data_IF_170783944375
#
_entry.id   IF_170783944375
#
_cell.length_a   1.000
_cell.length_b   1.000
_cell.length_c   1.000
_cell.angle_alpha   90.00
_cell.angle_beta   90.00
_cell.angle_gamma   90.00
#
_symmetry.space_group_name_H-M   'P 1'
#
loop_
_entity.id
_entity.type
_entity.pdbx_description
1 polymer ?
#
# COMPACT_ATOMS: atom_id res chain seq x y z
N UNK A 1 -63.41 -36.89 12.87
CA UNK A 1 -63.24 -36.73 11.57
C UNK A 1 -62.48 -35.35 11.33
N UNK A 2 -62.80 -34.68 12.07
CA UNK A 2 -62.22 -32.99 11.46
C UNK A 2 -60.99 -32.49 11.86
N UNK A 3 -60.31 -33.49 12.81
CA UNK A 3 -58.97 -32.92 13.62
C UNK A 3 -57.98 -33.80 12.24
N UNK A 4 -57.70 -34.45 11.70
CA UNK A 4 -56.99 -35.41 10.82
C UNK A 4 -56.90 -34.35 9.54
N UNK A 5 -57.48 -33.78 9.01
CA UNK A 5 -57.43 -33.04 7.97
C UNK A 5 -56.59 -31.82 8.04
N UNK A 6 -56.83 -31.05 9.22
CA UNK A 6 -56.02 -30.13 9.34
C UNK A 6 -54.75 -30.20 9.42
N UNK A 7 -53.91 -31.47 9.89
CA UNK A 7 -52.68 -31.65 10.23
C UNK A 7 -52.02 -31.91 8.74
N UNK A 8 -52.80 -32.92 7.72
CA UNK A 8 -52.17 -33.05 6.66
C UNK A 8 -52.52 -31.23 5.55
N UNK A 9 -52.86 -30.58 5.96
CA UNK A 9 -52.64 -29.54 5.23
C UNK A 9 -51.14 -28.43 5.67
N UNK A 10 -51.12 -28.43 7.14
CA UNK A 10 -49.60 -28.02 7.41
C UNK A 10 -49.10 -28.84 7.37
N UNK A 11 -48.71 -30.24 6.61
CA UNK A 11 -47.58 -30.68 6.39
C UNK A 11 -47.77 -30.85 4.73
N UNK A 12 -48.49 -30.49 4.18
CA UNK A 12 -48.21 -29.55 2.96
C UNK A 12 -47.66 -28.30 2.60
N UNK A 13 -48.13 -27.65 3.40
CA UNK A 13 -47.15 -26.20 3.41
C UNK A 13 -45.93 -26.12 3.47
N UNK A 14 -45.19 -27.47 4.53
CA UNK A 14 -44.42 -27.28 4.44
C UNK A 14 -43.10 -27.85 3.81
N UNK A 15 -43.78 -28.30 3.04
CA UNK A 15 -42.89 -29.38 1.48
C UNK A 15 -43.01 -28.65 0.26
N UNK A 16 -43.62 -27.25 0.52
CA UNK A 16 -43.22 -26.13 -0.91
C UNK A 16 -42.19 -25.25 -0.33
N UNK A 17 -41.47 -25.17 0.39
CA UNK A 17 -40.25 -24.11 0.73
C UNK A 17 -38.83 -24.86 0.48
N UNK A 18 -38.38 -26.01 -0.07
CA UNK A 18 -36.94 -26.10 -0.96
C UNK A 18 -37.07 -26.30 -2.71
N UNK A 19 -37.01 -24.80 -3.17
CA UNK A 19 -36.84 -24.94 -4.15
C UNK A 19 -36.59 -23.41 -4.81
N UNK A 20 -35.31 -23.07 -4.07
CA UNK A 20 -35.22 -21.67 -4.50
C UNK A 20 -33.72 -22.06 -5.19
N UNK A 21 -33.82 -22.38 -6.53
CA UNK A 21 -33.01 -22.13 -7.43
C UNK A 21 -32.52 -20.76 -7.05
N UNK A 22 -31.55 -20.11 -6.69
CA UNK A 22 -30.93 -19.19 -7.08
C UNK A 22 -30.73 -18.54 -8.28
N UNK A 23 -31.59 -17.80 -8.54
CA UNK A 23 -31.49 -17.07 -10.14
C UNK A 23 -30.48 -16.43 -9.83
N UNK A 24 -29.00 -16.28 -10.34
CA UNK A 24 -28.29 -15.64 -10.37
C UNK A 24 -28.66 -14.45 -10.68
N UNK A 25 -28.88 -13.46 -9.99
CA UNK A 25 -28.62 -11.95 -10.73
C UNK A 25 -28.90 -11.56 -11.81
N UNK A 26 -29.91 -11.25 -12.49
CA UNK A 26 -29.70 -11.04 -14.08
C UNK A 26 -28.69 -10.01 -14.72
N UNK A 27 -27.58 -10.52 -14.71
CA UNK A 27 -26.14 -9.50 -15.34
C UNK A 27 -26.66 -8.46 -16.41
N UNK A 28 -26.40 -7.18 -16.02
CA UNK A 28 -26.50 -5.86 -17.08
C UNK A 28 -25.54 -6.51 -18.06
N UNK A 29 -26.03 -6.18 -19.27
CA UNK A 29 -25.91 -6.63 -20.88
C UNK A 29 -26.03 -4.83 -20.98
N UNK A 30 -24.55 -4.74 -21.87
CA UNK A 30 -24.29 -3.57 -22.29
C UNK A 30 -24.99 -3.54 -23.95
N UNK A 31 -25.02 -2.56 -24.61
CA UNK A 31 -25.71 -2.35 -25.98
C UNK A 31 -25.12 -3.18 -27.06
N UNK A 32 -23.74 -3.47 -26.89
CA UNK A 32 -22.81 -3.94 -27.71
C UNK A 32 -22.97 -5.57 -27.08
N UNK A 33 -24.09 -6.09 -26.51
CA UNK A 33 -24.13 -7.39 -26.25
C UNK A 33 -23.29 -8.13 -24.90
N UNK A 34 -21.68 -7.56 -24.58
CA UNK A 34 -21.09 -8.00 -23.52
C UNK A 34 -21.60 -7.48 -22.11
N UNK A 35 -21.25 -8.75 -21.04
CA UNK A 35 -21.83 -8.64 -19.68
C UNK A 35 -20.94 -6.83 -18.99
N UNK A 36 -21.88 -6.47 -18.68
CA UNK A 36 -21.33 -4.55 -18.22
C UNK A 36 -20.82 -4.72 -16.34
N UNK A 37 -19.54 -4.62 -16.51
CA UNK A 37 -18.81 -4.28 -15.13
C UNK A 37 -18.93 -3.28 -14.43
N UNK A 38 -19.12 -2.62 -13.81
CA UNK A 38 -19.17 -1.35 -12.94
C UNK A 38 -17.62 -1.15 -12.08
N UNK A 39 -17.35 -0.19 -12.23
CA UNK A 39 -16.14 0.40 -11.67
C UNK A 39 -16.41 1.64 -11.18
N UNK A 40 -16.03 1.71 -9.55
CA UNK A 40 -16.34 2.43 -8.55
C UNK A 40 -14.76 3.47 -8.33
N UNK A 41 -14.64 4.54 -8.56
CA UNK A 41 -13.08 5.06 -8.58
C UNK A 41 -13.34 6.41 -7.20
N UNK A 42 -12.47 6.14 -6.60
CA UNK A 42 -12.30 7.33 -5.02
C UNK A 42 -11.70 8.50 -5.82
N UNK A 43 -11.04 8.18 -6.65
CA UNK A 43 -10.20 9.62 -7.16
C UNK A 43 -10.57 10.52 -8.28
N UNK A 44 -9.44 11.32 -8.54
CA UNK A 44 -9.63 11.92 -10.54
C UNK A 44 -9.32 10.69 -11.09
N UNK A 45 -9.47 9.71 -11.15
CA UNK A 45 -8.98 8.43 -11.79
C UNK A 45 -8.60 8.22 -13.07
N UNK A 46 -8.30 8.81 -13.50
CA UNK A 46 -7.43 9.20 -15.36
C UNK A 46 -6.61 7.74 -15.05
N UNK A 47 -5.79 7.55 -14.55
CA UNK A 47 -5.39 6.27 -14.58
C UNK A 47 -6.32 4.90 -14.92
N UNK A 48 -7.15 4.78 -13.59
CA UNK A 48 -8.83 3.63 -13.72
C UNK A 48 -9.01 3.61 -14.91
N UNK A 49 -9.11 4.78 -15.51
CA UNK A 49 -9.96 5.07 -16.69
C UNK A 49 -8.99 4.47 -17.95
N UNK A 50 -8.29 5.15 -18.02
CA UNK A 50 -7.36 4.42 -18.99
C UNK A 50 -6.90 2.40 -19.29
N UNK A 51 -6.55 2.39 -17.91
CA UNK A 51 -7.38 0.82 -18.05
C UNK A 51 -8.48 0.13 -18.59
N UNK A 52 -9.20 1.00 -17.96
CA UNK A 52 -10.69 0.12 -18.33
C UNK A 52 -11.53 0.72 -19.98
N UNK A 53 -10.64 1.63 -20.55
CA UNK A 53 -10.46 1.88 -21.86
C UNK A 53 -10.12 1.06 -22.88
N UNK A 54 -8.80 0.51 -22.32
CA UNK A 54 -8.12 -0.22 -22.66
C UNK A 54 -8.61 -1.60 -22.74
N UNK A 55 -9.00 -2.03 -21.80
CA UNK A 55 -9.92 -3.40 -21.35
C UNK A 55 -11.22 -3.39 -21.92
N UNK A 56 -11.72 -2.85 -22.12
CA UNK A 56 -12.78 -2.67 -23.14
C UNK A 56 -12.69 -2.54 -24.32
N UNK A 57 -11.49 -2.37 -24.80
CA UNK A 57 -11.25 -2.45 -26.28
C UNK A 57 -10.60 -3.87 -26.39
N UNK A 58 -10.09 -4.88 -25.83
CA UNK A 58 -9.67 -5.81 -25.46
C UNK A 58 -10.06 -6.78 -25.38
N UNK A 59 -11.49 -6.90 -24.48
CA UNK A 59 -12.34 -8.08 -24.18
C UNK A 59 -13.47 -8.04 -24.82
N UNK A 60 -13.83 -9.66 -24.99
CA UNK A 60 -15.06 -9.47 -26.04
C UNK A 60 -16.35 -10.22 -24.95
N UNK A 61 -15.76 -10.36 -24.31
CA UNK A 61 -17.26 -10.79 -23.19
C UNK A 61 -17.55 -9.30 -22.16
N UNK A 62 -16.84 -8.94 -21.68
CA UNK A 62 -17.06 -8.05 -20.42
C UNK A 62 -16.85 -6.54 -20.68
N UNK A 63 -17.62 -5.25 -20.23
CA UNK A 63 -16.97 -4.08 -21.03
C UNK A 63 -17.32 -3.57 -19.61
N UNK A 64 -16.37 -2.61 -18.68
CA UNK A 64 -16.57 -1.52 -17.62
C UNK A 64 -16.97 -0.36 -17.96
N UNK A 65 -18.28 0.14 -17.03
CA UNK A 65 -18.18 1.44 -16.66
C UNK A 65 -17.78 2.12 -15.47
N UNK A 66 -17.15 3.13 -15.48
CA UNK A 66 -16.79 4.23 -14.47
C UNK A 66 -17.61 5.06 -13.76
N UNK A 67 -17.48 4.94 -12.96
CA UNK A 67 -18.60 5.65 -12.22
C UNK A 67 -17.77 6.47 -10.89
N UNK A 68 -16.95 7.52 -10.57
CA UNK A 68 -16.38 8.70 -9.71
C UNK A 68 -17.40 8.67 -8.82
N UNK A 69 -16.01 8.31 -7.61
CA UNK A 69 -17.08 8.85 -5.76
C UNK A 69 -15.97 9.83 -5.10
N UNK A 70 -16.52 11.37 -5.54
CA UNK A 70 -15.66 12.44 -4.94
C UNK A 70 -16.92 13.50 -4.06
N UNK A 71 -16.40 14.34 -3.12
CA UNK A 71 -16.95 15.29 -2.53
C UNK A 71 -17.13 16.10 -3.47
N UNK A 72 -18.05 16.78 -3.36
CA UNK A 72 -18.74 17.78 -4.47
C UNK A 72 -19.70 17.21 -5.36
N UNK A 73 -19.10 15.92 -5.78
CA UNK A 73 -19.96 15.42 -7.09
C UNK A 73 -21.71 15.59 -6.71
N UNK A 74 -22.45 15.29 -8.14
CA UNK A 74 -23.94 15.39 -7.90
C UNK A 74 -24.52 13.88 -6.79
N UNK A 75 -25.51 14.47 -5.85
CA UNK A 75 -26.19 13.17 -5.19
C UNK A 75 -25.67 11.69 -5.69
N UNK A 76 -25.50 10.86 -4.68
CA UNK A 76 -25.64 9.99 -4.81
C UNK A 76 -23.70 9.38 -5.02
N UNK A 77 -22.79 10.45 -5.53
CA UNK A 77 -21.74 9.76 -5.81
C UNK A 77 -20.53 10.72 -4.85
N UNK A 78 -21.01 10.45 -3.94
CA UNK A 78 -19.44 10.41 -3.00
C UNK A 78 -19.13 9.47 -2.14
N UNK A 79 -17.34 9.45 -1.87
CA UNK A 79 -17.01 7.99 -0.54
C UNK A 79 -18.17 7.92 0.13
N UNK A 80 -18.80 8.30 1.11
CA UNK A 80 -19.78 8.26 1.87
C UNK A 80 -21.32 7.29 1.57
N UNK A 81 -21.13 7.61 0.09
CA UNK A 81 -22.36 7.34 -0.34
C UNK A 81 -21.39 5.37 -0.84
N UNK A 82 -20.53 5.15 -1.36
CA UNK A 82 -20.15 4.36 -1.64
C UNK A 82 -19.49 3.22 -0.52
N UNK A 83 -19.29 4.18 0.23
CA UNK A 83 -19.12 3.12 1.86
C UNK A 83 -20.49 2.55 1.61
N UNK A 84 -21.34 3.15 2.19
CA UNK A 84 -22.94 2.87 2.25
C UNK A 84 -23.81 1.52 1.01
N UNK A 85 -22.80 2.25 0.06
CA UNK A 85 -23.20 0.82 -1.10
C UNK A 85 -22.58 -0.43 -1.13
N UNK A 86 -21.40 -0.63 -0.57
CA UNK A 86 -20.20 -1.76 0.05
C UNK A 86 -20.60 -2.16 0.90
N UNK A 87 -21.37 -1.43 1.92
CA UNK A 87 -21.74 -2.24 3.31
C UNK A 87 -23.06 -3.01 2.93
N UNK A 88 -24.11 -2.55 2.34
CA UNK A 88 -25.23 -2.99 1.82
C UNK A 88 -25.10 -4.46 0.88
N UNK A 89 -23.73 -4.24 0.11
CA UNK A 89 -24.06 -5.50 -0.85
C UNK A 89 -23.77 -4.83 -2.09
N UNK A 90 -24.24 -3.55 -2.42
CA UNK A 90 -25.08 -3.27 -3.35
C UNK A 90 -23.86 -1.86 -4.59
N UNK A 91 -22.29 -2.50 -3.93
CA UNK A 91 -21.67 -1.81 -4.48
C UNK A 91 -21.52 -2.12 -6.27
N UNK A 92 -20.19 -1.20 -6.42
CA UNK A 92 -20.00 -1.54 -7.99
C UNK A 92 -18.74 -2.87 -8.15
N UNK A 93 -18.92 -3.77 -9.16
CA UNK A 93 -17.89 -5.01 -9.63
C UNK A 93 -16.41 -4.59 -9.17
N UNK A 94 -16.01 -3.66 -9.04
CA UNK A 94 -14.52 -3.41 -9.14
C UNK A 94 -14.15 -1.73 -8.54
N UNK A 95 -13.39 -1.63 -7.49
CA UNK A 95 -13.13 -0.64 -7.10
C UNK A 95 -11.30 0.01 -7.52
N UNK A 96 -11.36 0.93 -7.68
CA UNK A 96 -10.16 2.02 -7.80
C UNK A 96 -9.41 2.80 -7.20
N UNK A 97 -8.92 3.34 -6.46
CA UNK A 97 -8.18 3.97 -5.12
C UNK A 97 -6.74 3.93 -5.45
N UNK A 98 -6.20 5.41 -4.99
CA UNK A 98 -4.80 5.70 -5.03
C UNK A 98 -4.56 5.71 -3.26
N UNK A 99 -3.73 4.28 -3.41
CA UNK A 99 -3.24 3.67 -1.49
C UNK A 99 -4.23 3.11 -1.01
N UNK A 100 -4.31 2.93 0.25
CA UNK A 100 -5.08 2.37 0.97
C UNK A 100 -6.10 2.51 1.84
N UNK A 101 -7.19 3.85 1.03
CA UNK A 101 -7.70 4.80 1.34
C UNK A 101 -9.00 3.57 2.26
N UNK A 102 -9.34 2.76 2.53
CA UNK A 102 -10.15 1.56 2.71
C UNK A 102 -10.00 1.06 4.26
N UNK A 103 -10.43 1.67 5.31
CA UNK A 103 -10.05 1.57 6.49
C UNK A 103 -11.73 1.66 7.38
N UNK A 104 -12.87 1.60 6.91
CA UNK A 104 -14.06 1.56 7.36
C UNK A 104 -14.84 0.20 7.20
N UNK A 105 -13.41 -0.35 6.78
CA UNK A 105 -14.06 -1.81 6.39
C UNK A 105 -13.17 -3.11 6.77
N UNK A 106 -14.14 -3.94 7.11
CA UNK A 106 -13.44 -5.60 7.36
C UNK A 106 -12.93 -5.71 5.73
N UNK A 107 -11.32 -5.79 5.71
CA UNK A 107 -11.40 -6.05 3.65
C UNK A 107 -11.88 -7.85 3.54
N UNK A 108 -11.93 -8.34 4.62
CA UNK A 108 -12.19 -9.66 4.14
C UNK A 108 -13.96 -9.89 3.52
N UNK A 109 -14.32 -8.88 4.56
CA UNK A 109 -16.10 -9.43 4.31
C UNK A 109 -16.20 -8.01 2.57
N UNK A 110 -15.46 -7.67 2.47
CA UNK A 110 -16.11 -6.51 0.95
C UNK A 110 -14.90 -6.82 -0.20
N UNK A 111 -13.89 -7.03 -0.23
CA UNK A 111 -13.15 -8.17 -1.06
C UNK A 111 -12.66 -8.51 -1.03
N UNK A 112 -12.46 -9.67 -2.57
CA UNK A 112 -12.01 -10.58 -2.75
C UNK A 112 -10.71 -10.71 -2.52
N UNK A 113 -9.88 -11.31 -1.84
CA UNK A 113 -8.31 -12.30 -1.55
C UNK A 113 -8.12 -12.47 -3.04
N UNK A 114 -6.75 -12.34 -3.03
CA UNK A 114 -6.39 -11.91 -4.32
C UNK A 114 -4.75 -12.70 -4.19
N UNK A 115 -4.49 -13.46 -3.26
CA UNK A 115 -3.30 -14.02 -2.89
C UNK A 115 -3.58 -15.20 -4.42
N UNK A 116 -4.31 -16.42 -4.26
CA UNK A 116 -4.08 -17.06 -5.69
C UNK A 116 -3.84 -16.08 -6.98
N UNK A 117 -4.60 -15.36 -7.07
CA UNK A 117 -4.07 -14.36 -8.73
C UNK A 117 -3.03 -13.95 -8.43
N UNK A 118 -2.07 -13.66 -7.45
CA UNK A 118 -0.31 -12.99 -7.30
C UNK A 118 0.54 -14.26 -7.42
N UNK A 119 0.07 -15.44 -6.94
CA UNK A 119 0.63 -17.08 -7.15
C UNK A 119 0.78 -17.56 -8.86
N UNK A 120 -0.53 -17.06 -9.77
CA UNK A 120 -0.79 -17.40 -11.04
C UNK A 120 0.53 -16.49 -11.79
N UNK A 121 1.10 -15.48 -11.28
CA UNK A 121 1.63 -14.29 -12.09
C UNK A 121 3.46 -14.38 -10.89
N UNK A 122 3.64 -15.30 -10.08
CA UNK A 122 4.77 -15.67 -9.45
C UNK A 122 5.92 -15.38 -9.75
N UNK A 123 5.95 -15.66 -11.18
CA UNK A 123 7.19 -16.27 -11.68
C UNK A 123 7.20 -14.73 -13.02
N UNK A 124 6.54 -13.99 -13.28
CA UNK A 124 6.82 -12.52 -13.90
C UNK A 124 6.52 -11.41 -13.08
N UNK A 125 6.06 -11.54 -11.69
CA UNK A 125 5.96 -10.18 -11.16
C UNK A 125 7.81 -9.81 -10.50
N UNK A 126 7.67 -8.29 -10.25
CA UNK A 126 9.30 -8.15 -9.63
C UNK A 126 9.76 -9.07 -8.21
N UNK A 127 10.09 -9.93 -7.62
CA UNK A 127 10.59 -10.59 -6.96
C UNK A 127 10.18 -10.08 -5.53
N UNK A 128 11.08 -8.54 -5.33
CA UNK A 128 10.87 -8.27 -3.97
C UNK A 128 9.24 -7.75 -3.90
N UNK A 129 8.36 -6.90 -5.11
CA UNK A 129 7.17 -6.74 -4.85
C UNK A 129 6.62 -7.88 -4.48
N UNK A 130 6.75 -9.24 -5.24
CA UNK A 130 5.46 -10.33 -4.86
C UNK A 130 5.62 -10.84 -3.18
N UNK A 131 6.79 -10.60 -3.12
CA UNK A 131 7.53 -11.36 -1.48
C UNK A 131 6.83 -10.01 -0.45
N UNK A 132 6.71 -8.58 -0.93
CA UNK A 132 6.45 -7.95 0.07
C UNK A 132 4.89 -7.72 0.51
N UNK A 133 4.45 -8.19 -0.92
CA UNK A 133 2.76 -8.18 -0.78
C UNK A 133 2.27 -9.80 -0.09
N UNK A 134 2.90 -10.74 -0.40
CA UNK A 134 2.46 -11.78 -0.28
C UNK A 134 3.29 -11.77 1.55
N UNK A 135 3.77 -11.04 1.92
CA UNK A 135 3.86 -11.07 3.38
C UNK A 135 3.03 -9.91 4.09
N UNK A 136 2.03 -9.04 3.14
CA UNK A 136 0.58 -8.30 4.19
C UNK A 136 -0.36 -9.48 4.56
N UNK A 137 -0.94 -9.04 5.45
CA UNK A 137 -2.08 -10.07 6.46
C UNK A 137 -3.47 -9.65 5.01
N UNK A 138 -3.55 -10.74 4.00
CA UNK A 138 -4.38 -10.55 3.30
C UNK A 138 -4.29 -10.04 2.11
N UNK A 139 -4.68 -10.20 1.20
CA UNK A 139 -3.99 -9.39 -0.37
C UNK A 139 -5.47 -8.69 -0.89
N UNK A 140 -6.18 -7.70 -0.41
CA UNK A 140 -6.86 -7.47 -1.17
C UNK A 140 -7.14 -6.41 -2.26
N UNK A 141 -6.54 -5.67 -2.64
CA UNK A 141 -6.20 -4.58 -3.47
C UNK A 141 -5.11 -4.98 -4.59
N UNK A 142 -4.64 -4.89 -5.58
CA UNK A 142 -3.60 -5.18 -6.91
C UNK A 142 -3.03 -4.05 -7.02
N UNK A 143 -1.86 -3.48 -6.49
CA UNK A 143 -1.62 -2.35 -7.14
C UNK A 143 -0.87 -2.31 -8.57
N UNK A 144 -0.93 -1.71 -9.70
CA UNK A 144 -0.47 -1.07 -10.58
C UNK A 144 0.80 -0.93 -10.88
N UNK A 145 1.80 -0.19 -10.24
CA UNK A 145 2.70 0.06 -9.59
C UNK A 145 3.02 0.61 -8.32
N UNK A 146 4.42 0.80 -8.33
CA UNK A 146 5.07 0.82 -7.26
C UNK A 146 6.34 1.86 -7.16
N UNK A 147 6.56 2.23 -5.50
CA UNK A 147 7.63 3.14 -5.53
C UNK A 147 8.21 2.43 -4.08
N UNK A 148 9.63 2.78 -4.20
CA UNK A 148 10.50 1.97 -3.00
C UNK A 148 11.21 3.51 -2.44
N UNK A 149 10.52 3.31 -0.94
CA UNK A 149 11.07 4.15 -0.38
C UNK A 149 12.42 3.60 -0.02
N UNK A 150 14.01 4.54 0.01
CA UNK A 150 15.34 3.74 0.54
C UNK A 150 15.73 4.91 1.25
N UNK A 151 17.09 5.36 2.26
CA UNK A 151 17.76 5.92 2.55
C UNK A 151 19.32 5.70 1.40
N UNK A 152 19.45 7.19 0.97
CA UNK A 152 20.83 7.60 0.46
C UNK A 152 22.21 7.78 1.22
N UNK A 153 23.31 7.91 0.63
CA UNK A 153 24.88 8.55 1.83
C UNK A 153 25.58 8.08 0.51
N UNK A 154 26.48 8.96 0.17
CA UNK A 154 27.80 8.84 -0.15
C UNK A 154 28.97 7.51 0.51
N UNK A 155 28.93 6.58 -0.25
CA UNK A 155 30.39 5.58 0.36
C UNK A 155 31.16 6.12 0.89
N UNK A 156 31.87 7.17 0.34
CA UNK A 156 32.96 7.94 1.02
C UNK A 156 32.55 8.21 2.54
N UNK A 157 31.57 8.81 2.95
CA UNK A 157 30.76 9.48 4.39
C UNK A 157 30.77 7.93 5.00
N UNK A 158 30.39 6.89 4.47
CA UNK A 158 30.49 5.66 5.69
C UNK A 158 31.47 4.52 5.90
N UNK A 159 32.41 5.39 5.38
CA UNK A 159 34.03 3.90 5.37
C UNK A 159 33.27 3.02 3.64
N UNK A 160 32.60 2.66 3.28
CA UNK A 160 32.02 1.66 2.25
C UNK A 160 31.43 0.79 3.08
N UNK A 161 30.49 1.16 4.03
CA UNK A 161 29.86 0.29 4.62
C UNK A 161 28.59 0.07 3.95
N UNK A 162 27.82 -1.08 3.97
CA UNK A 162 26.48 -1.41 3.60
C UNK A 162 25.21 -1.34 3.75
N UNK A 163 25.51 -0.91 5.54
CA UNK A 163 24.26 -0.76 6.89
C UNK A 163 24.86 -0.23 7.57
N UNK A 164 24.32 0.57 8.46
CA UNK A 164 24.77 0.66 9.60
C UNK A 164 23.61 0.55 10.95
N UNK A 165 24.88 0.43 12.16
CA UNK A 165 23.64 0.40 13.39
C UNK A 165 23.36 1.90 13.50
N UNK A 166 22.76 2.17 14.29
CA UNK A 166 22.00 3.96 14.82
C UNK A 166 23.04 4.36 15.49
N UNK A 167 24.08 4.26 16.09
CA UNK A 167 25.29 4.41 16.82
C UNK A 167 26.57 4.74 15.99
N UNK A 168 26.59 3.94 14.83
CA UNK A 168 27.37 4.25 13.94
C UNK A 168 26.92 5.57 13.00
N UNK A 169 26.08 5.44 12.66
CA UNK A 169 25.09 6.61 12.09
C UNK A 169 25.50 7.83 12.77
N UNK A 170 25.16 7.78 14.05
CA UNK A 170 25.06 8.80 14.94
C UNK A 170 26.81 9.71 14.75
N UNK A 171 27.45 8.58 15.11
CA UNK A 171 29.25 9.36 14.96
C UNK A 171 29.63 9.40 13.49
N UNK A 172 29.11 8.94 11.96
CA UNK A 172 29.25 9.27 10.85
C UNK A 172 28.79 10.76 10.77
N UNK A 173 27.50 10.99 11.01
CA UNK A 173 27.00 12.53 11.12
C UNK A 173 27.62 13.19 12.01
N UNK A 174 28.40 12.84 12.88
CA UNK A 174 29.16 13.92 14.35
C UNK A 174 30.30 14.44 13.11
N UNK A 175 30.85 13.31 12.50
CA UNK A 175 32.41 13.23 11.75
C UNK A 175 31.89 14.26 10.23
N UNK A 176 30.88 14.59 9.93
CA UNK A 176 30.67 15.72 8.89
C UNK A 176 30.66 17.32 9.72
N UNK A 177 30.34 17.96 10.71
CA UNK A 177 30.46 18.80 11.59
C UNK A 177 29.77 19.51 12.00
N UNK A 178 29.84 20.18 13.07
CA UNK A 178 28.66 20.44 13.98
C UNK A 178 27.49 21.34 13.56
N UNK A 179 26.50 20.78 14.02
CA UNK A 179 24.69 20.84 13.92
C UNK A 179 24.72 19.73 12.43
N UNK A 180 25.66 18.59 12.22
CA UNK A 180 24.88 17.37 11.09
C UNK A 180 23.84 16.61 12.17
N UNK A 181 23.10 15.96 11.01
CA UNK A 181 21.93 15.30 11.69
C UNK A 181 22.73 13.87 10.97
N UNK A 182 21.72 12.69 11.56
CA UNK A 182 21.80 11.29 11.07
C UNK A 182 21.23 11.82 9.83
N UNK A 183 19.25 12.01 9.62
CA UNK A 183 18.38 12.25 8.78
C UNK A 183 18.08 13.45 8.17
N UNK A 184 17.38 13.63 7.32
CA UNK A 184 16.81 14.85 6.58
C UNK A 184 16.49 15.81 7.38
N UNK A 185 16.96 17.21 7.86
CA UNK A 185 16.85 18.32 9.23
C UNK A 185 15.43 18.84 8.24
N UNK A 186 15.25 18.64 7.12
CA UNK A 186 13.36 19.34 6.84
C UNK A 186 12.46 18.29 7.38
N UNK A 187 12.95 16.88 7.68
CA UNK A 187 11.67 16.10 8.61
C UNK A 187 11.12 16.97 9.54
N UNK A 188 10.14 17.40 10.03
CA UNK A 188 9.59 17.46 11.03
C UNK A 188 9.02 15.87 11.94
N UNK A 189 8.89 16.12 13.64
CA UNK A 189 9.04 14.82 13.92
C UNK A 189 7.45 13.92 13.50
N UNK A 190 6.52 14.85 13.17
CA UNK A 190 5.41 13.84 12.96
C UNK A 190 6.25 13.52 11.65
N UNK A 191 6.53 13.99 10.49
CA UNK A 191 6.81 13.57 9.04
C UNK A 191 7.83 12.47 9.25
N UNK A 192 8.34 12.75 9.95
CA UNK A 192 10.16 10.94 10.05
C UNK A 192 8.59 10.22 10.82
N UNK A 193 7.85 10.16 11.84
CA UNK A 193 7.32 9.51 12.06
C UNK A 193 6.45 8.39 10.95
N UNK A 194 5.88 9.21 10.77
CA UNK A 194 4.81 8.66 9.14
C UNK A 194 5.72 8.03 8.39
N UNK A 195 6.85 8.39 8.49
CA UNK A 195 7.60 7.36 7.47
C UNK A 195 7.97 6.17 7.82
N UNK A 196 8.86 6.24 9.31
CA UNK A 196 9.17 5.30 10.38
C UNK A 196 8.33 4.48 10.22
N UNK A 197 6.64 4.60 10.59
CA UNK A 197 5.65 3.69 10.54
C UNK A 197 5.34 2.75 9.04
N UNK A 198 5.60 4.00 8.28
CA UNK A 198 5.43 2.94 6.53
C UNK A 198 6.67 1.72 6.89
N UNK A 199 7.99 1.70 7.30
CA UNK A 199 8.80 0.90 8.09
C UNK A 199 8.52 -0.44 8.64
N UNK A 200 8.21 0.06 9.76
CA UNK A 200 8.01 -0.80 10.85
C UNK A 200 6.84 -0.98 11.88
N UNK A 201 5.82 -0.58 11.68
CA UNK A 201 4.61 -0.41 12.33
C UNK A 201 4.20 -1.98 12.22
N UNK A 202 4.12 -2.69 11.24
CA UNK A 202 3.63 -3.94 10.79
C UNK A 202 4.66 -4.93 11.53
N UNK A 203 5.77 -4.83 12.45
CA UNK A 203 6.66 -5.47 13.21
C UNK A 203 6.35 -5.65 14.02
N UNK A 204 5.69 -4.76 15.22
CA UNK A 204 4.78 -4.87 16.16
C UNK A 204 3.40 -4.88 16.17
N UNK A 205 2.91 -5.95 15.25
CA UNK A 205 1.97 -6.56 15.16
C UNK A 205 1.82 -8.14 15.01
N UNK A 206 1.20 -8.77 15.78
CA UNK A 206 1.13 -10.32 15.79
C UNK A 206 -0.28 -10.54 15.00
N UNK A 207 -0.12 -10.85 13.80
CA UNK A 207 -1.53 -11.35 13.23
C UNK A 207 -2.02 -12.19 13.59
N UNK A 208 -1.48 -13.56 14.02
CA UNK A 208 -1.96 -14.65 14.43
C UNK A 208 -2.42 -15.00 15.68
N UNK A 209 -2.09 -13.86 17.01
CA UNK A 209 -2.95 -13.57 17.81
C UNK A 209 -3.22 -12.78 18.33
N UNK A 210 -3.61 -12.04 16.77
CA UNK A 210 -4.31 -10.63 16.87
C UNK A 210 -3.59 -9.77 18.26
N UNK A 211 -2.32 -9.81 18.38
CA UNK A 211 -2.09 -8.68 19.79
C UNK A 211 -0.79 -7.75 18.92
N UNK A 212 -0.20 -6.58 19.70
CA UNK A 212 0.19 -5.77 19.71
C UNK A 212 1.50 -5.67 20.50
N UNK A 213 2.53 -4.54 20.19
CA UNK A 213 4.06 -4.48 21.27
C UNK A 213 4.07 -3.23 21.06
N UNK A 214 3.63 -1.71 20.99
CA UNK A 214 3.31 -0.83 20.51
C UNK A 214 3.96 0.18 22.17
N UNK A 215 4.09 -1.02 23.09
CA UNK A 215 4.61 -0.18 24.91
C UNK A 215 5.88 -0.86 24.57
N UNK A 216 6.82 -1.87 24.29
CA UNK A 216 8.20 -2.32 23.95
C UNK A 216 9.08 -0.88 23.83
N UNK A 217 10.17 -1.65 24.23
CA UNK A 217 11.35 -1.02 24.56
C UNK A 217 11.76 -0.28 23.15
N UNK A 218 11.75 -1.12 21.90
CA UNK A 218 12.20 -0.69 20.96
C UNK A 218 11.23 -0.03 20.12
N UNK A 219 10.18 -0.20 20.37
CA UNK A 219 8.73 0.97 19.78
C UNK A 219 8.96 2.59 20.44
N UNK A 220 9.71 2.59 21.77
CA UNK A 220 9.70 3.56 22.75
C UNK A 220 10.99 4.42 22.08
N UNK A 221 12.43 3.56 21.72
CA UNK A 221 13.43 4.21 21.21
C UNK A 221 12.93 4.63 20.13
N UNK A 222 12.10 4.48 19.38
CA UNK A 222 11.58 5.05 17.99
C UNK A 222 10.69 6.17 18.21
N UNK A 223 10.56 6.30 19.26
CA UNK A 223 9.50 7.31 19.71
C UNK A 223 10.60 8.70 19.59
N UNK A 224 11.50 7.64 20.52
CA UNK A 224 12.21 9.17 21.47
C UNK A 224 12.89 9.79 19.81
N UNK A 225 13.66 8.41 19.14
CA UNK A 225 14.36 9.10 18.14
C UNK A 225 13.67 10.17 16.84
N UNK A 226 12.46 9.92 17.15
CA UNK A 226 11.41 11.02 16.26
C UNK A 226 11.13 12.61 17.26
N UNK A 227 11.80 12.37 18.39
CA UNK A 227 11.65 13.78 19.25
C UNK A 227 13.09 14.47 18.55
N UNK A 228 14.08 13.84 18.28
CA UNK A 228 15.70 14.08 17.48
C UNK A 228 15.21 15.22 16.68
N UNK A 229 14.46 15.03 15.74
CA UNK A 229 13.71 15.46 14.66
C UNK A 229 13.17 16.74 14.78
N UNK A 230 13.41 17.90 13.92
CA UNK A 230 12.95 19.11 13.51
C UNK A 230 11.37 19.05 14.46
N UNK A 231 10.88 20.28 15.21
CA UNK A 231 9.51 20.68 16.01
C UNK A 231 8.72 20.81 14.80
N UNK A 232 7.59 20.35 14.85
CA UNK A 232 6.21 20.84 13.19
C UNK A 232 6.24 21.76 13.56
N UNK A 233 6.15 22.80 14.35
CA UNK A 233 6.12 24.24 14.18
C UNK A 233 7.54 25.18 13.96
N UNK A 234 8.69 24.63 13.75
CA UNK A 234 9.86 24.80 13.65
C UNK A 234 9.89 25.36 12.37
N UNK A 235 10.55 26.41 12.08
CA UNK A 235 10.81 27.44 10.46
C UNK A 235 12.35 26.06 9.80
N UNK A 236 12.08 25.86 8.91
CA UNK A 236 13.32 24.85 8.02
C UNK A 236 14.74 25.45 8.18
N UNK A 237 15.56 24.54 7.96
CA UNK A 237 16.89 24.81 8.69
C UNK A 237 17.07 25.62 7.14
N UNK A 238 18.29 26.40 7.77
CA UNK A 238 19.69 27.20 6.59
C UNK A 238 20.10 25.80 5.92
N UNK A 239 20.44 25.37 6.55
CA UNK A 239 21.11 24.34 6.05
C UNK A 239 20.71 22.76 6.23
N UNK A 240 20.83 22.17 5.76
CA UNK A 240 20.83 20.17 5.52
C UNK A 240 21.90 19.57 5.60
N UNK A 241 22.74 19.28 6.71
CA UNK A 241 23.64 18.89 6.79
C UNK A 241 23.57 17.19 7.45
N UNK A 242 22.74 16.29 6.62
CA UNK A 242 23.18 15.17 6.69
C UNK A 242 23.76 14.21 6.54
N UNK A 243 24.02 12.74 6.92
CA UNK A 243 24.51 11.63 6.62
C UNK A 243 23.67 10.85 5.57
N UNK A 244 22.34 10.68 5.74
CA UNK A 244 21.31 9.73 5.12
C UNK A 244 20.02 10.55 4.83
N UNK A 245 19.77 10.74 3.11
CA UNK A 245 18.80 11.39 2.64
C UNK A 245 17.53 10.11 2.38
N UNK A 246 16.60 10.64 3.18
CA UNK A 246 15.57 9.75 2.61
C UNK A 246 14.86 10.26 0.86
N UNK A 247 14.61 9.09 0.67
CA UNK A 247 14.62 9.21 -1.19
C UNK A 247 13.07 8.16 -1.51
N UNK A 248 12.80 9.01 -2.37
CA UNK A 248 11.30 7.84 -2.88
C UNK A 248 11.85 7.96 -4.21
N UNK A 249 11.73 6.48 -5.06
CA UNK A 249 11.85 5.83 -6.13
C UNK A 249 10.77 5.17 -7.01
N UNK A 250 10.35 6.10 -7.96
CA UNK A 250 8.93 5.70 -8.97
C UNK A 250 9.42 5.45 -10.05
N UNK A 251 10.76 5.61 -10.67
CA UNK A 251 11.12 5.72 -11.93
C UNK A 251 12.45 5.51 -12.28
N UNK A 252 12.99 4.87 -13.40
CA UNK A 252 14.54 4.51 -13.39
C UNK A 252 15.00 6.40 -14.17
N UNK A 253 13.88 6.99 -14.16
CA UNK A 253 15.01 8.68 -15.19
C UNK A 253 14.93 8.90 -13.78
N UNK A 254 14.77 8.81 -12.08
CA UNK A 254 15.07 9.27 -11.07
C UNK A 254 17.10 9.45 -11.26
N UNK A 255 17.63 8.34 -11.59
CA UNK A 255 18.90 7.92 -11.31
C UNK A 255 19.98 9.33 -11.95
N UNK A 256 19.01 9.54 -13.26
CA UNK A 256 19.89 10.92 -14.01
C UNK A 256 19.80 12.01 -13.57
N UNK A 257 18.70 12.24 -13.01
CA UNK A 257 18.27 13.55 -12.71
C UNK A 257 18.22 14.32 -11.19
N UNK A 258 18.60 13.24 -10.22
CA UNK A 258 18.42 13.23 -8.54
C UNK A 258 19.65 12.91 -8.38
N UNK A 259 19.89 11.71 -8.31
CA UNK A 259 20.86 10.99 -7.60
C UNK A 259 22.58 11.25 -8.07
N UNK A 260 22.59 11.18 -9.42
CA UNK A 260 23.86 11.54 -10.11
C UNK A 260 24.50 12.83 -9.76
N UNK A 261 23.50 13.80 -9.36
CA UNK A 261 23.83 15.21 -9.29
C UNK A 261 24.72 15.27 -7.72
N UNK A 262 24.45 14.44 -6.98
CA UNK A 262 25.22 14.47 -5.86
C UNK A 262 26.56 13.70 -5.36
N UNK A 263 26.84 13.27 -6.85
CA UNK A 263 28.66 12.11 -7.01
C UNK A 263 27.84 10.83 -6.65
N UNK A 264 28.75 9.49 -6.24
CA UNK A 264 28.61 8.49 -6.14
C UNK A 264 27.68 8.49 -4.30
N UNK A 265 26.75 7.25 -4.89
CA UNK A 265 26.04 7.01 -3.68
C UNK A 265 25.87 5.54 -3.57
N UNK A 266 25.29 5.11 -2.73
CA UNK A 266 25.04 3.79 -2.19
C UNK A 266 23.05 3.83 -1.26
N UNK A 267 22.37 2.69 -1.57
CA UNK A 267 21.23 2.55 -0.92
C UNK A 267 21.54 1.81 0.64
N UNK A 268 21.31 2.35 1.89
CA UNK A 268 22.03 1.95 2.95
C UNK A 268 20.63 1.35 3.83
N UNK A 269 18.86 1.87 3.56
CA UNK A 269 18.43 1.66 5.05
C UNK A 269 18.17 1.90 5.73
N UNK A 270 17.13 1.49 6.91
CA UNK A 270 17.47 2.37 8.00
C UNK A 270 18.05 1.42 8.75
N UNK A 271 18.84 2.41 10.02
CA UNK A 271 19.88 2.04 10.95
C UNK A 271 19.59 1.02 11.52
N UNK A 272 19.78 0.11 11.35
CA UNK A 272 19.58 -0.79 12.60
C UNK A 272 20.81 -2.13 13.01
N UNK A 273 20.43 -2.51 14.19
CA UNK A 273 21.98 -3.37 14.39
C UNK A 273 21.62 -4.48 13.82
N UNK A 274 20.91 -5.15 13.30
CA UNK A 274 21.04 -6.39 12.26
C UNK A 274 20.66 -5.55 10.74
N UNK A 275 21.24 -6.23 9.71
CA UNK A 275 21.05 -5.87 8.14
C UNK A 275 19.57 -6.43 7.95
N UNK A 276 19.00 -4.71 7.62
CA UNK A 276 17.19 -4.76 7.30
C UNK A 276 17.45 -4.75 5.85
N UNK A 277 16.15 -4.21 5.53
CA UNK A 277 16.26 -4.41 4.15
C UNK A 277 16.25 -2.59 3.57
N UNK A 278 17.04 -2.69 2.63
CA UNK A 278 17.28 -1.17 1.97
C UNK A 278 16.45 -0.93 1.44
N UNK A 279 15.13 -0.47 1.16
CA UNK A 279 14.03 -0.45 0.50
C UNK A 279 12.72 -0.88 1.21
N UNK A 280 12.15 0.21 1.04
CA UNK A 280 9.93 -0.71 1.40
C UNK A 280 9.17 -0.04 0.52
N UNK A 281 8.36 -0.95 -0.11
CA UNK A 281 7.47 -0.75 -0.93
C UNK A 281 6.49 0.08 -0.68
N UNK A 282 6.30 0.93 -1.52
CA UNK A 282 4.91 1.82 -1.41
C UNK A 282 3.89 1.76 -2.79
N UNK A 283 2.84 2.08 -2.26
CA UNK A 283 1.60 1.51 -4.00
C UNK A 283 1.92 2.55 -4.16
N UNK A 284 2.26 2.72 -5.54
CA UNK A 284 1.93 4.17 -6.52
C UNK A 284 1.41 3.76 -7.90
N UNK A 285 0.47 4.67 -8.00
CA UNK A 285 -0.72 4.64 -9.17
C UNK A 285 -1.86 4.35 -8.34
N UNK A 286 -2.72 3.26 -9.36
CA UNK A 286 -4.09 2.91 -9.12
C UNK A 286 -3.70 1.51 -8.18
N UNK A 287 -4.59 1.37 -7.10
CA UNK A 287 -5.09 -0.06 -6.43
C UNK A 287 -6.39 -0.46 -6.98
N UNK A 288 -6.17 -1.65 -7.64
CA UNK A 288 -7.57 -2.01 -7.89
C UNK A 288 -8.39 -3.63 -6.83
N UNK A 289 -9.48 -3.44 -6.48
CA UNK A 289 -10.00 -4.16 -5.69
C UNK A 289 -11.21 -4.89 -6.59
N UNK A 290 -11.68 -6.24 -6.38
CA UNK A 290 -12.69 -7.09 -6.86
C UNK A 290 -13.43 -7.36 -5.49
N UNK A 291 -14.57 -6.87 -5.73
CA UNK A 291 -16.03 -6.51 -4.57
C UNK A 291 -16.64 -7.86 -4.27
N UNK A 292 -16.90 -8.59 -3.50
CA UNK A 292 -17.16 -9.84 -3.38
C UNK A 292 -18.47 -9.96 -3.54
N UNK A 293 -19.21 -9.09 -3.42
CA UNK A 293 -20.85 -9.02 -4.09
C UNK A 293 -21.14 -8.58 -5.53
N UNK A 294 -20.26 -8.11 -6.17
CA UNK A 294 -20.34 -7.86 -7.46
C UNK A 294 -19.94 -9.16 -8.24
N UNK A 295 -19.60 -9.13 -9.58
CA UNK A 295 -19.35 -10.07 -10.77
C UNK A 295 -17.95 -10.31 -10.41
N UNK A 296 -17.43 -11.06 -9.77
CA UNK A 296 -16.18 -11.28 -9.38
C UNK A 296 -15.22 -12.31 -10.50
N UNK A 297 -16.21 -12.89 -11.12
CA UNK A 297 -15.67 -13.59 -12.83
C UNK A 297 -14.68 -12.74 -13.48
N UNK A 298 -15.90 -11.64 -13.97
CA UNK A 298 -15.49 -10.42 -14.66
C UNK A 298 -14.51 -9.77 -14.21
N UNK A 299 -14.37 -9.33 -12.58
CA UNK A 299 -13.30 -8.65 -12.00
C UNK A 299 -12.24 -8.96 -11.96
N UNK A 300 -11.70 -9.87 -11.79
CA UNK A 300 -10.62 -11.25 -11.77
C UNK A 300 -10.15 -11.38 -13.23
N UNK A 301 -10.92 -10.89 -14.13
CA UNK A 301 -10.41 -11.18 -15.67
C UNK A 301 -10.03 -9.75 -16.17
N UNK A 302 -10.04 -8.63 -15.42
CA UNK A 302 -9.95 -7.38 -15.51
C UNK A 302 -8.85 -7.14 -14.54
N UNK A 303 -8.47 -7.76 -13.34
CA UNK A 303 -7.07 -7.58 -12.83
C UNK A 303 -5.76 -8.27 -13.18
N UNK A 304 -6.69 -9.31 -13.74
CA UNK A 304 -5.40 -10.80 -15.10
C UNK A 304 -4.74 -9.49 -16.61
N UNK A 305 -5.60 -9.15 -16.58
CA UNK A 305 -5.34 -8.09 -17.56
C UNK A 305 -4.39 -6.88 -17.21
N UNK A 306 -4.89 -6.05 -16.08
CA UNK A 306 -3.79 -5.27 -15.33
C UNK A 306 -2.59 -5.90 -15.21
N UNK A 307 -2.03 -7.21 -15.11
CA UNK A 307 -1.33 -7.65 -15.18
C UNK A 307 -0.02 -8.26 -16.58
N UNK A 308 -0.77 -7.70 -17.47
CA UNK A 308 -0.63 -7.59 -18.63
C UNK A 308 0.53 -6.77 -19.19
N UNK A 309 1.44 -7.29 -19.96
CA UNK A 309 3.04 -6.60 -20.28
C UNK A 309 1.65 -4.98 -21.12
N UNK A 310 0.49 -5.35 -21.74
CA UNK A 310 0.32 -4.16 -22.60
C UNK A 310 -0.68 -3.20 -21.72
N UNK A 311 -1.31 -3.67 -20.48
CA UNK A 311 -1.83 -2.73 -19.16
C UNK A 311 -0.40 -2.19 -18.42
N UNK A 312 0.43 -2.72 -18.53
CA UNK A 312 2.03 -2.31 -17.57
C UNK A 312 2.64 -1.03 -18.31
N UNK A 313 2.52 -1.21 -19.71
CA UNK A 313 2.77 0.35 -20.44
C UNK A 313 2.05 1.31 -20.06
N UNK A 314 0.52 1.58 -19.24
CA UNK A 314 -0.45 2.80 -18.61
C UNK A 314 0.41 3.40 -17.49
N UNK A 315 1.45 2.27 -16.77
CA UNK A 315 2.23 2.83 -15.42
C UNK A 315 3.31 3.87 -15.52
N UNK A 316 3.05 4.89 -15.26
CA UNK A 316 3.91 6.00 -15.19
C UNK A 316 5.00 5.89 -14.17
N UNK A 317 4.73 4.86 -13.10
CA UNK A 317 5.73 4.54 -11.56
C UNK A 317 6.86 3.20 -12.20
N UNK A 318 7.46 2.63 -11.06
CA UNK A 318 7.95 1.43 -11.11
C UNK A 318 6.61 0.51 -11.82
N UNK A 319 6.46 -0.75 -12.82
CA UNK A 319 5.50 -1.52 -13.13
C UNK A 319 5.80 -2.82 -12.12
N UNK A 320 4.67 -3.57 -11.83
CA UNK A 320 5.08 -4.51 -10.93
C UNK A 320 5.31 -6.12 -12.03
N UNK A 321 5.26 -5.56 -13.19
CA UNK A 321 5.73 -6.80 -14.03
C UNK A 321 7.42 -7.00 -14.16
N UNK A 322 8.33 -7.63 -13.72
CA UNK A 322 9.89 -7.82 -14.21
C UNK A 322 9.81 -7.46 -15.87
N UNK A 323 9.52 -7.49 -16.31
CA UNK A 323 9.63 -7.85 -17.89
C UNK A 323 9.66 -6.44 -18.36
N UNK A 324 8.48 -6.04 -18.06
CA UNK A 324 8.45 -4.51 -18.13
C UNK A 324 9.09 -3.66 -17.55
N UNK A 325 9.74 -3.60 -16.20
CA UNK A 325 10.59 -2.84 -15.53
C UNK A 325 11.77 -2.63 -16.22
N UNK A 326 12.46 -4.30 -16.57
CA UNK A 326 13.75 -4.55 -17.40
C UNK A 326 13.50 -3.70 -18.89
N UNK A 327 12.41 -3.82 -19.41
CA UNK A 327 12.16 -2.65 -20.98
C UNK A 327 12.41 -1.07 -20.12
N UNK A 328 12.02 -0.98 -19.37
CA UNK A 328 12.30 0.44 -19.09
C UNK A 328 13.38 0.53 -18.41
N UNK A 329 13.92 0.35 -17.50
CA UNK A 329 15.35 0.32 -17.11
C UNK A 329 16.34 0.50 -18.68
N UNK A 330 16.40 -0.99 -19.29
CA UNK A 330 17.28 -1.23 -20.16
C UNK A 330 16.78 0.48 -21.69
N UNK A 331 15.59 0.85 -21.54
CA UNK A 331 15.40 1.82 -22.37
C UNK A 331 16.10 3.09 -21.78
N UNK A 332 16.35 3.00 -20.28
CA UNK A 332 16.66 4.13 -19.38
C UNK A 332 17.84 4.54 -19.66
N UNK A 333 18.80 3.47 -19.54
CA UNK A 333 20.12 3.24 -19.97
C UNK A 333 20.50 2.97 -21.21
N UNK A 334 20.02 2.81 -22.40
CA UNK A 334 20.20 3.65 -23.80
C UNK A 334 20.24 4.69 -24.06
N UNK A 335 18.92 5.56 -23.50
CA UNK A 335 18.97 6.81 -23.32
C UNK A 335 19.61 7.82 -22.21
N UNK A 336 21.25 7.15 -21.70
CA UNK A 336 21.70 7.82 -20.76
C UNK A 336 21.02 8.51 -19.86
N UNK A 337 19.52 8.34 -19.31
CA UNK A 337 19.05 8.63 -18.04
C UNK A 337 19.64 7.93 -16.93
N UNK A 338 19.98 6.79 -17.10
CA UNK A 338 20.63 5.70 -16.03
C UNK A 338 21.48 5.33 -16.08
N UNK A 339 23.02 5.39 -15.76
CA UNK A 339 24.09 4.11 -16.14
C UNK A 339 23.60 2.78 -16.07
N UNK A 340 24.97 1.45 -16.32
CA UNK A 340 24.51 0.05 -15.81
C UNK A 340 25.06 -0.03 -14.50
N UNK A 341 25.63 1.08 -14.04
CA UNK A 341 25.76 0.78 -12.36
C UNK A 341 24.44 1.36 -11.62
N UNK A 342 23.89 2.51 -12.35
CA UNK A 342 22.45 2.76 -11.57
C UNK A 342 21.64 1.51 -11.63
N UNK A 343 21.41 1.03 -12.92
CA UNK A 343 20.82 -0.32 -12.91
C UNK A 343 21.22 -1.54 -12.68
N UNK A 344 21.92 -1.94 -12.08
CA UNK A 344 22.32 -2.98 -11.05
C UNK A 344 22.59 -2.44 -9.51
N UNK A 345 22.27 -1.12 -9.09
CA UNK A 345 21.87 -0.74 -7.85
C UNK A 345 20.31 -1.15 -7.52
N UNK A 346 19.42 -0.77 -8.91
CA UNK A 346 18.11 -0.60 -8.72
C UNK A 346 18.04 -2.01 -8.74
N UNK A 347 18.60 -2.78 -9.62
CA UNK A 347 18.54 -4.57 -9.55
C UNK A 347 18.86 -4.75 -7.74
N UNK A 348 19.91 -4.85 -6.99
CA UNK A 348 19.79 -4.97 -6.02
C UNK A 348 18.92 -4.32 -4.93
N UNK A 349 18.28 -3.04 -5.15
CA UNK A 349 17.39 -2.25 -4.10
C UNK A 349 16.43 -3.26 -3.83
N UNK A 350 15.82 -3.76 -5.32
CA UNK A 350 14.42 -4.71 -6.00
C UNK A 350 14.85 -6.21 -5.31
N UNK A 351 15.53 -6.34 -5.43
CA UNK A 351 16.10 -7.92 -4.87
C UNK A 351 15.19 -8.59 -3.60
N UNK A 352 14.93 -9.70 -3.42
CA UNK A 352 14.24 -10.26 -2.00
C UNK A 352 14.76 -9.79 -1.01
N UNK A 353 13.78 -8.98 -0.27
CA UNK A 353 13.72 -8.39 1.25
C UNK A 353 13.41 -7.26 1.22
N UNK A 354 12.82 -6.59 -0.03
CA UNK A 354 11.68 -5.31 -0.20
C UNK A 354 10.80 -5.82 1.13
N UNK A 355 9.78 -4.64 1.64
CA UNK A 355 9.08 -5.02 3.06
C UNK A 355 7.64 -4.25 2.60
N UNK A 356 6.67 -4.07 2.77
CA UNK A 356 5.52 -3.27 2.34
C UNK A 356 4.79 -3.29 3.89
N UNK A 357 4.53 -1.84 4.28
CA UNK A 357 3.98 -1.80 5.71
C UNK A 357 2.37 -2.18 5.46
N UNK A 358 2.25 -3.54 6.14
CA UNK A 358 0.56 -3.34 5.86
C UNK A 358 0.01 -3.22 7.29
N UNK A 359 -0.48 -2.04 7.40
CA UNK A 359 -0.85 -1.55 8.96
C UNK A 359 -2.08 -1.12 8.05
N UNK A 360 -3.31 -1.41 8.96
CA UNK A 360 -4.40 -0.91 8.56
C UNK A 360 -4.68 0.80 8.68
N UNK A 361 -5.12 1.79 7.97
CA UNK A 361 -5.24 2.84 8.26
C UNK A 361 -5.86 3.42 9.59
N UNK A 362 -6.88 2.37 10.71
CA UNK A 362 -7.18 2.79 11.22
C UNK A 362 -6.09 2.49 12.34
N UNK A 363 -5.16 1.72 12.45
CA UNK A 363 -4.32 1.45 13.22
C UNK A 363 -2.59 2.90 13.21
N UNK A 364 -2.70 2.87 11.76
CA UNK A 364 -1.69 3.73 11.31
C UNK A 364 -2.38 5.45 11.87
N UNK A 365 -3.76 5.53 12.16
CA UNK A 365 -4.47 6.92 12.36
C UNK A 365 -4.30 7.00 14.12
N UNK A 366 -4.61 6.12 15.03
CA UNK A 366 -4.30 5.53 16.17
C UNK A 366 -2.88 6.19 16.57
N UNK A 367 -2.03 5.59 16.01
CA UNK A 367 -0.34 5.72 16.29
C UNK A 367 0.02 6.99 16.14
N UNK A 368 -0.50 7.93 15.36
CA UNK A 368 -0.23 9.06 14.45
C UNK A 368 -1.04 10.36 15.25
N UNK A 369 -1.88 9.92 15.75
CA UNK A 369 -2.57 10.55 16.56
C UNK A 369 -2.20 10.83 18.21
N UNK A 370 -1.53 9.32 18.44
CA UNK A 370 -0.80 9.74 20.14
C UNK A 370 0.62 10.27 19.87
N UNK A 371 1.04 9.96 18.65
CA UNK A 371 2.15 10.95 18.60
C UNK A 371 2.32 12.14 18.32
N UNK A 372 0.94 12.47 17.85
CA UNK A 372 1.19 14.25 17.74
C UNK A 372 1.26 15.05 19.29
N UNK A 373 0.13 14.27 20.71
CA UNK A 373 0.44 14.76 21.74
C UNK A 373 1.61 14.93 22.57
N UNK A 374 2.48 13.26 22.44
CA UNK A 374 4.11 13.39 22.24
C UNK A 374 4.74 14.48 22.10
N UNK A 375 4.66 15.17 20.44
CA UNK A 375 5.67 15.39 19.61
C UNK A 375 5.31 17.07 19.91
N UNK A 376 4.15 17.70 20.39
CA UNK A 376 3.58 18.96 21.24
C UNK A 376 4.18 18.76 22.90
N UNK A 377 4.49 17.91 23.27
CA UNK A 377 5.01 17.76 24.67
C UNK A 377 3.88 17.77 25.78
N UNK A 378 3.01 17.40 25.31
CA UNK A 378 1.39 17.39 26.22
C UNK A 378 1.79 16.27 26.95
N UNK A 379 2.32 14.64 26.70
CA UNK A 379 2.82 13.54 27.00
C UNK A 379 4.03 13.35 26.79
N UNK A 380 4.80 12.30 27.23
CA UNK A 380 5.99 11.65 27.57
C UNK A 380 5.87 10.59 26.76
N UNK A 381 7.00 9.96 25.85
CA UNK A 381 6.78 9.03 24.55
C UNK A 381 6.28 7.58 25.43
N UNK A 382 6.50 7.21 27.02
CA UNK A 382 6.15 6.17 27.77
C UNK A 382 4.47 6.18 27.72
N UNK A 383 3.99 7.33 27.73
CA UNK A 383 2.25 7.50 27.98
C UNK A 383 1.79 7.68 26.53
N UNK A 384 2.27 7.81 25.84
CA UNK A 384 2.03 7.72 24.15
C UNK A 384 1.40 6.59 23.84
N UNK A 385 3.19 5.95 24.30
CA UNK A 385 3.14 4.45 23.63
C UNK A 385 2.12 3.42 24.33
N UNK A 386 2.17 3.56 25.65
CA UNK A 386 1.19 3.39 26.67
C UNK A 386 -0.74 3.51 25.70
N UNK A 387 -0.88 4.50 25.43
CA UNK A 387 -2.16 4.73 24.73
C UNK A 387 -2.29 4.32 23.35
N UNK A 388 -1.43 4.19 22.51
CA UNK A 388 -1.29 3.26 21.41
C UNK A 388 -1.03 1.93 21.88
N UNK A 389 -1.12 1.13 22.21
CA UNK A 389 -0.85 0.14 22.75
C UNK A 389 -2.32 -0.62 23.51
N UNK A 390 -3.09 0.63 24.41
CA UNK A 390 -4.78 0.08 24.55
C UNK A 390 -5.44 -0.12 23.57
N UNK A 391 -5.05 1.47 23.01
CA UNK A 391 -6.24 1.59 21.73
C UNK A 391 -5.94 0.67 20.28
N UNK A 392 -4.49 0.01 20.30
CA UNK A 392 -4.45 -0.68 18.72
C UNK A 392 -5.11 -2.15 19.23
N UNK A 393 -4.49 -2.34 20.61
CA UNK A 393 -5.17 -3.86 21.57
C UNK A 393 -6.70 -3.95 21.23
N UNK A 394 -7.61 -2.89 21.39
CA UNK A 394 -8.62 -2.72 21.56
C UNK A 394 -9.28 -3.26 20.14
N UNK A 395 -8.87 -2.29 18.95
CA UNK A 395 -8.78 -2.27 17.43
C UNK A 395 -8.68 -3.93 17.62
N UNK A 396 -7.41 -4.66 17.95
CA UNK A 396 -7.28 -6.22 17.07
C UNK A 396 -8.15 -7.12 18.19
N UNK A 397 -8.47 -6.73 18.83
CA UNK A 397 -9.68 -7.76 19.85
C UNK A 397 -10.59 -7.77 19.80
N UNK A 398 -11.39 -6.59 18.64
CA UNK A 398 -12.54 -6.67 17.87
C UNK A 398 -12.89 -7.09 16.68
N UNK A 399 -11.87 -8.05 15.96
CA UNK A 399 -11.23 -8.90 15.05
C UNK A 399 -10.72 -10.16 14.96
N UNK A 400 -10.31 -10.09 16.38
CA UNK A 400 -10.03 -11.71 16.29
C UNK A 400 -10.81 -13.28 16.56
#
# INVERSE_FOLDING_TARGET
>A
MRRCAALLLLAALLLTGCGASGTEPARETAADGRTLLTMGVLSTGSEARQFASLFNARSEEYKIEVTEYRYGAAAGRTPDTLIMQLAEGEGPDLLATTGTDFTSFERSLVFVELGPLLDEFADELVPGVYEALKGQHGIYGLPTGFGVWTFITSPSLVGGQESLTMDEARQYAAALGEGAAVFDKWLTRSEFFKRVLGFSAGSFIDWETYTCSFDSEEFLDLLELCLEQRADDSPLPEEDLRLLHSWLLTAPGWFGGGLQKGGDYCFMGFPSDEPGPKGWLTTDGQVFCAVASGDTEGAMEFLRFVLSPEAQELVESFPVLQSELDRRTDTAVQTQLMSEADAAKLEGLLSPGLRSSDVPNEIYFILTEEAQACFAGDCTPAEAAARMQDRVSTYLAERS
#
